data_IF_749377858993
#
_entry.id   IF_749377858993
#
_cell.length_a   1.000
_cell.length_b   1.000
_cell.length_c   1.000
_cell.angle_alpha   90.00
_cell.angle_beta   90.00
_cell.angle_gamma   90.00
#
_symmetry.space_group_name_H-M   'P 1'
#
loop_
_entity.id
_entity.type
_entity.pdbx_description
1 polymer ?
#
# COMPACT_ATOMS: atom_id res chain seq x y z
N UNK A 1 19.83 68.07 -21.10
CA UNK A 1 20.48 67.63 -22.28
C UNK A 1 21.66 66.24 -21.65
N UNK A 2 21.90 65.13 -21.61
CA UNK A 2 20.88 63.92 -22.31
C UNK A 2 20.42 63.04 -21.60
N UNK A 3 19.55 62.50 -21.83
CA UNK A 3 18.77 60.74 -22.01
C UNK A 3 19.36 59.58 -20.93
N UNK A 4 18.55 59.47 -20.01
CA UNK A 4 17.84 58.46 -19.73
C UNK A 4 16.85 57.31 -20.47
N UNK A 5 17.34 56.30 -21.22
CA UNK A 5 16.50 55.01 -21.82
C UNK A 5 15.91 54.50 -21.03
N UNK A 6 14.70 54.82 -21.45
CA UNK A 6 13.66 53.93 -20.96
C UNK A 6 14.08 52.22 -21.86
N UNK A 7 14.05 51.60 -20.65
CA UNK A 7 14.03 50.05 -21.01
C UNK A 7 12.30 49.51 -20.83
N UNK A 8 12.17 49.12 -21.87
CA UNK A 8 10.60 48.81 -21.86
C UNK A 8 10.85 46.96 -21.34
N UNK A 9 10.58 47.17 -19.80
CA UNK A 9 9.64 45.97 -19.12
C UNK A 9 8.53 45.26 -20.02
N UNK A 10 8.79 44.33 -20.95
CA UNK A 10 8.11 42.80 -20.97
C UNK A 10 7.46 42.57 -20.35
N UNK A 11 6.09 43.08 -20.21
CA UNK A 11 5.05 42.14 -19.56
C UNK A 11 5.07 40.35 -19.70
N UNK A 12 5.85 39.70 -19.26
CA UNK A 12 5.38 38.35 -19.52
C UNK A 12 4.23 38.52 -19.01
N UNK A 13 2.87 38.10 -19.47
CA UNK A 13 1.63 37.88 -19.03
C UNK A 13 1.98 36.48 -18.77
N UNK A 14 2.08 36.14 -17.47
CA UNK A 14 1.78 34.85 -17.05
C UNK A 14 -0.13 34.60 -17.57
N UNK A 15 -0.36 33.90 -18.12
CA UNK A 15 -1.83 33.29 -18.61
C UNK A 15 -2.34 32.72 -17.01
N UNK A 16 -3.40 33.21 -16.74
CA UNK A 16 -3.99 32.97 -15.27
C UNK A 16 -4.90 31.43 -15.84
N UNK A 17 -4.53 30.37 -15.14
CA UNK A 17 -4.82 29.03 -15.99
C UNK A 17 -6.77 29.38 -15.44
N UNK A 18 -7.18 29.29 -16.32
CA UNK A 18 -8.84 29.00 -16.42
C UNK A 18 -9.67 28.16 -15.37
N UNK A 19 -9.52 28.40 -14.28
CA UNK A 19 -10.03 27.39 -13.35
C UNK A 19 -11.16 26.87 -13.05
N UNK A 20 -12.31 27.55 -14.38
CA UNK A 20 -13.60 26.33 -14.90
C UNK A 20 -13.29 25.17 -14.85
N UNK A 21 -13.31 24.40 -14.01
CA UNK A 21 -12.69 22.87 -13.86
C UNK A 21 -14.13 22.52 -13.77
N UNK A 22 -14.53 21.35 -14.08
CA UNK A 22 -15.52 20.73 -13.90
C UNK A 22 -15.04 19.89 -12.98
N UNK A 23 -15.14 19.36 -11.80
CA UNK A 23 -14.96 18.95 -10.54
C UNK A 23 -14.44 17.36 -11.32
N UNK A 24 -12.83 17.48 -11.33
CA UNK A 24 -12.22 16.51 -11.75
C UNK A 24 -11.62 15.08 -11.09
N UNK A 25 -12.86 15.11 -10.11
CA UNK A 25 -13.04 13.30 -9.70
C UNK A 25 -12.84 12.41 -10.07
N UNK A 26 -12.55 11.23 -10.17
CA UNK A 26 -12.64 10.21 -10.67
C UNK A 26 -13.66 9.00 -10.23
N UNK A 27 -14.59 9.49 -10.41
CA UNK A 27 -16.02 8.04 -9.93
C UNK A 27 -16.20 7.43 -10.77
N UNK A 28 -16.43 6.15 -9.87
CA UNK A 28 -16.69 4.65 -10.49
C UNK A 28 -17.65 4.07 -9.22
N UNK A 29 -19.15 4.05 -10.25
CA UNK A 29 -20.65 3.37 -10.32
C UNK A 29 -21.14 4.39 -9.74
N UNK A 30 -22.30 4.78 -9.19
CA UNK A 30 -23.11 5.51 -9.00
C UNK A 30 -23.09 6.17 -7.64
N UNK A 31 -23.77 7.40 -7.47
CA UNK A 31 -22.72 8.18 -6.36
C UNK A 31 -23.04 8.01 -5.22
N UNK A 32 -21.69 8.21 -4.19
CA UNK A 32 -21.92 7.56 -3.38
C UNK A 32 -22.44 8.50 -1.95
N UNK A 33 -23.18 7.11 -1.14
CA UNK A 33 -23.94 8.22 -0.58
C UNK A 33 -23.47 7.98 0.55
N UNK A 34 -22.65 9.02 1.43
CA UNK A 34 -22.52 9.09 2.30
C UNK A 34 -23.32 10.34 2.85
N UNK A 35 -23.33 9.66 4.98
CA UNK A 35 -24.15 10.49 5.18
C UNK A 35 -24.36 12.02 5.35
N UNK A 36 -25.75 12.77 5.65
CA UNK A 36 -25.60 14.17 5.67
C UNK A 36 -24.57 14.30 6.55
N UNK A 37 -23.78 15.45 5.80
CA UNK A 37 -22.50 16.42 6.56
C UNK A 37 -22.91 17.03 7.97
N UNK A 38 -21.85 15.80 9.21
CA UNK A 38 -22.46 16.29 10.87
C UNK A 38 -22.89 17.71 10.85
N UNK A 39 -24.10 17.76 11.37
CA UNK A 39 -24.39 19.22 12.06
C UNK A 39 -23.44 20.11 12.89
N UNK A 40 -22.34 18.97 13.53
CA UNK A 40 -21.08 19.50 14.20
C UNK A 40 -19.86 19.15 13.55
N UNK A 41 -19.17 19.88 13.38
CA UNK A 41 -17.83 19.18 12.94
C UNK A 41 -17.37 18.34 14.57
N UNK A 42 -17.03 16.95 14.02
CA UNK A 42 -16.77 16.24 15.31
C UNK A 42 -15.01 16.61 15.73
N UNK A 43 -15.78 16.91 16.97
CA UNK A 43 -13.93 17.45 17.30
C UNK A 43 -13.33 16.71 17.44
N UNK A 44 -11.85 16.50 17.28
CA UNK A 44 -10.86 15.50 16.74
C UNK A 44 -10.67 14.69 18.11
N UNK A 45 -11.15 13.94 18.63
CA UNK A 45 -10.91 12.94 19.86
C UNK A 45 -9.59 12.35 18.91
N UNK A 46 -8.33 12.51 19.64
CA UNK A 46 -7.32 12.11 19.38
C UNK A 46 -6.52 13.25 18.80
N UNK A 47 -6.01 13.85 19.84
CA UNK A 47 -4.65 14.29 19.46
C UNK A 47 -3.68 12.75 18.80
N UNK A 48 -3.73 12.33 17.55
CA UNK A 48 -2.85 11.52 17.23
C UNK A 48 -1.29 12.02 17.87
N UNK A 49 -0.58 11.00 18.84
CA UNK A 49 0.52 10.85 19.26
C UNK A 49 1.68 11.73 18.59
N UNK A 50 1.29 11.71 17.37
CA UNK A 50 2.45 11.96 16.24
C UNK A 50 1.64 12.75 15.05
N UNK A 51 2.24 13.34 14.21
CA UNK A 51 1.76 13.73 12.86
C UNK A 51 1.71 12.78 12.18
N UNK A 52 -0.03 12.20 11.38
CA UNK A 52 -0.15 10.91 10.49
C UNK A 52 -0.35 11.76 8.91
N UNK A 53 0.40 11.25 8.25
CA UNK A 53 0.17 12.10 6.92
C UNK A 53 -1.41 11.44 6.34
N UNK A 54 -1.98 11.88 5.90
CA UNK A 54 -3.22 11.75 5.25
C UNK A 54 -2.91 11.26 3.96
N UNK A 55 -2.05 11.73 3.03
CA UNK A 55 -1.51 10.98 1.91
C UNK A 55 -0.08 10.63 1.86
N UNK A 56 0.57 9.54 1.45
CA UNK A 56 2.07 9.31 1.07
C UNK A 56 1.97 8.95 0.27
N UNK A 57 3.26 9.26 -0.44
CA UNK A 57 3.41 8.94 -2.09
C UNK A 57 4.95 8.44 -2.01
N UNK A 58 5.43 7.46 -2.06
CA UNK A 58 6.80 7.55 -3.27
C UNK A 58 7.42 6.39 -3.96
N UNK A 59 8.59 6.43 -4.47
CA UNK A 59 9.15 5.40 -5.85
C UNK A 59 10.43 5.51 -5.74
N UNK A 60 10.97 4.40 -6.20
CA UNK A 60 12.14 4.36 -6.80
C UNK A 60 12.00 3.04 -8.18
N UNK A 61 13.30 4.12 -9.15
CA UNK A 61 13.33 3.22 -10.36
C UNK A 61 14.69 1.96 -9.73
N UNK A 62 14.63 0.96 -10.06
CA UNK A 62 15.87 -0.09 -9.51
C UNK A 62 16.14 -1.05 -10.86
N UNK A 63 17.23 -1.55 -11.05
CA UNK A 63 17.42 -2.34 -12.06
C UNK A 63 16.62 -3.76 -12.12
N UNK A 64 15.64 -3.99 -11.14
CA UNK A 64 14.86 -4.82 -11.17
C UNK A 64 13.53 -4.54 -11.70
N UNK A 65 13.10 -2.91 -11.37
CA UNK A 65 11.74 -2.45 -12.21
C UNK A 65 11.81 -1.17 -11.98
N UNK A 66 10.57 -0.61 -12.16
CA UNK A 66 9.97 0.28 -11.34
C UNK A 66 8.71 0.37 -10.29
N UNK A 67 9.06 1.04 -8.51
CA UNK A 67 8.55 0.83 -7.43
C UNK A 67 7.89 2.18 -7.50
N UNK A 68 6.21 1.59 -7.24
CA UNK A 68 5.45 3.19 -7.38
C UNK A 68 4.58 2.66 -5.77
N UNK A 69 4.63 3.85 -4.80
CA UNK A 69 4.01 3.45 -3.63
C UNK A 69 3.10 4.70 -2.89
N UNK A 70 1.50 4.63 -3.15
CA UNK A 70 0.35 5.79 -2.76
C UNK A 70 -0.54 4.72 -1.22
N UNK A 71 -0.23 5.33 -0.57
CA UNK A 71 -1.48 5.05 0.44
C UNK A 71 -2.43 6.81 0.60
N UNK A 72 -3.59 6.51 1.22
CA UNK A 72 -4.58 8.15 1.03
C UNK A 72 -5.25 7.40 2.06
N UNK A 73 -5.66 7.86 2.77
CA UNK A 73 -7.19 8.37 3.33
C UNK A 73 -8.22 7.97 2.90
N UNK A 74 -8.76 7.26 3.53
CA UNK A 74 -10.72 7.28 3.23
C UNK A 74 -11.32 7.80 3.11
N UNK A 75 -12.20 8.16 2.65
CA UNK A 75 -13.96 9.38 2.54
C UNK A 75 -14.11 8.97 3.90
N UNK A 76 -14.52 7.39 4.73
CA UNK A 76 -15.28 7.15 5.78
C UNK A 76 -14.02 7.65 6.87
N UNK A 77 -12.85 7.73 7.03
CA UNK A 77 -11.78 8.19 7.61
C UNK A 77 -11.90 9.43 8.01
N UNK A 78 -12.07 10.36 6.70
CA UNK A 78 -12.02 11.84 6.59
C UNK A 78 -13.59 12.36 7.65
N UNK A 79 -14.73 11.50 6.89
CA UNK A 79 -15.80 12.16 7.48
C UNK A 79 -15.33 11.79 9.18
N UNK A 80 -15.49 10.97 9.55
CA UNK A 80 -15.47 10.03 10.79
C UNK A 80 -14.36 11.36 11.74
N UNK A 81 -13.02 12.05 10.89
CA UNK A 81 -12.29 12.30 11.64
C UNK A 81 -11.35 12.01 11.85
N UNK A 82 -11.29 10.21 11.71
CA UNK A 82 -10.33 9.68 12.10
C UNK A 82 -8.77 9.62 11.46
N UNK A 83 -7.78 9.31 11.37
CA UNK A 83 -6.11 9.11 10.91
C UNK A 83 -6.37 8.22 9.54
N UNK A 84 -5.78 8.22 8.76
CA UNK A 84 -4.84 7.28 7.93
C UNK A 84 -4.54 6.22 8.89
N UNK A 85 -5.15 4.40 8.95
CA UNK A 85 -4.73 3.62 9.63
C UNK A 85 -3.73 2.69 8.69
N UNK A 86 -4.05 2.32 7.50
CA UNK A 86 -2.73 1.88 6.67
C UNK A 86 -1.78 2.71 6.56
N UNK A 87 -0.23 2.06 6.26
CA UNK A 87 0.73 2.70 6.25
C UNK A 87 1.79 1.19 5.41
N UNK A 88 2.69 1.79 4.22
CA UNK A 88 3.87 1.14 3.88
C UNK A 88 4.72 1.31 4.06
N UNK A 89 6.11 0.49 3.60
CA UNK A 89 7.31 0.36 3.69
C UNK A 89 8.05 -0.04 2.66
N UNK A 90 9.22 0.41 1.95
CA UNK A 90 10.10 -0.60 1.65
C UNK A 90 11.74 -0.12 1.27
N UNK A 91 12.15 -0.92 1.24
CA UNK A 91 13.99 -0.60 1.40
C UNK A 91 14.55 -1.46 0.47
N UNK A 92 15.59 -0.90 -0.12
CA UNK A 92 16.78 -1.28 -1.28
C UNK A 92 17.67 -1.83 -0.11
N UNK A 93 18.17 -3.12 -0.26
CA UNK A 93 19.55 -3.62 0.27
C UNK A 93 20.34 -4.43 -0.02
N UNK A 94 21.62 -4.09 -0.23
CA UNK A 94 22.37 -5.38 -1.09
C UNK A 94 22.03 -5.82 -2.24
N UNK A 95 21.47 -7.31 -1.88
CA UNK A 95 21.01 -7.36 -3.54
C UNK A 95 19.29 -7.90 -3.09
N UNK A 96 18.50 -7.30 -2.61
CA UNK A 96 17.03 -7.38 -2.65
C UNK A 96 16.46 -6.07 -2.78
N UNK A 97 15.48 -6.01 -2.95
CA UNK A 97 14.27 -5.14 -2.56
C UNK A 97 13.20 -5.52 -1.82
N UNK A 98 12.69 -5.12 -0.51
CA UNK A 98 12.12 -5.43 0.48
C UNK A 98 10.71 -4.06 0.38
N UNK A 99 9.55 -5.18 0.28
CA UNK A 99 8.39 -3.82 0.17
C UNK A 99 7.07 -4.90 1.90
N UNK A 100 6.62 -3.92 2.18
CA UNK A 100 5.52 -4.01 2.92
C UNK A 100 4.53 -2.90 3.12
N UNK A 101 3.38 -3.73 3.50
CA UNK A 101 1.69 -3.50 3.49
C UNK A 101 1.40 -3.57 5.00
N UNK A 102 1.35 -2.80 5.66
CA UNK A 102 0.01 -2.49 6.62
C UNK A 102 -0.90 -2.32 6.79
N UNK A 103 -2.05 -2.55 6.83
CA UNK A 103 -3.38 -2.45 6.95
C UNK A 103 -3.72 -2.18 8.66
N UNK A 104 -4.18 -1.29 8.61
CA UNK A 104 -4.68 -1.13 10.54
C UNK A 104 -6.08 -1.55 10.71
N UNK A 105 -6.69 -2.23 12.15
CA UNK A 105 -7.58 -2.71 11.63
C UNK A 105 -8.58 -1.41 12.17
N UNK A 106 -9.99 -1.37 11.30
CA UNK A 106 -10.50 -0.79 11.63
C UNK A 106 -11.30 -0.34 13.55
N UNK A 107 -11.50 -1.43 13.76
CA UNK A 107 -11.95 -1.09 15.09
C UNK A 107 -11.24 -1.06 16.37
N UNK A 108 -9.55 -0.65 16.12
CA UNK A 108 -8.76 -0.70 17.23
C UNK A 108 -8.45 0.92 17.40
N UNK A 109 -8.30 1.33 18.47
CA UNK A 109 -8.20 2.78 18.52
C UNK A 109 -7.01 3.40 18.41
N UNK A 110 -5.84 2.54 17.63
CA UNK A 110 -4.55 3.08 17.52
C UNK A 110 -3.74 2.39 16.47
N UNK A 111 -4.43 1.65 15.71
CA UNK A 111 -3.84 0.59 14.70
C UNK A 111 -3.44 1.53 13.21
N UNK A 112 -3.17 3.05 13.36
CA UNK A 112 -2.55 4.10 12.56
C UNK A 112 -1.33 3.45 13.23
N UNK A 113 -1.05 3.36 14.58
CA UNK A 113 0.81 3.00 15.17
C UNK A 113 0.82 1.91 14.99
N UNK A 114 -0.08 0.79 15.12
CA UNK A 114 0.27 -0.36 14.63
C UNK A 114 1.16 -0.74 13.36
N UNK A 115 0.37 -0.15 12.46
CA UNK A 115 0.64 -0.37 11.14
C UNK A 115 1.57 0.25 10.47
N UNK A 116 2.11 1.36 10.99
CA UNK A 116 3.47 2.42 10.80
C UNK A 116 4.74 1.75 11.21
N UNK A 117 4.16 1.26 12.33
CA UNK A 117 5.48 0.61 13.21
C UNK A 117 5.74 -0.62 12.78
N UNK A 118 5.16 -1.30 11.94
CA UNK A 118 5.34 -3.09 11.28
C UNK A 118 5.71 -2.52 10.37
N UNK A 119 5.05 -1.79 8.98
CA UNK A 119 5.39 -1.84 8.18
C UNK A 119 7.03 -1.32 8.23
N UNK A 120 7.44 -0.74 8.93
CA UNK A 120 9.03 0.21 8.76
C UNK A 120 9.74 -0.89 9.68
N UNK A 121 9.50 -1.47 10.68
CA UNK A 121 10.51 -2.65 11.27
C UNK A 121 10.76 -3.95 10.71
N UNK A 122 9.57 -4.30 10.17
CA UNK A 122 9.64 -5.36 9.16
C UNK A 122 10.90 -5.72 7.76
N UNK A 123 11.18 -4.09 6.92
CA UNK A 123 11.72 -3.73 5.99
C UNK A 123 13.26 -3.51 6.46
N UNK A 124 13.51 -3.14 8.30
CA UNK A 124 14.47 -3.41 8.35
C UNK A 124 15.33 -4.40 9.18
N UNK A 125 14.68 -5.13 9.77
CA UNK A 125 14.65 -6.26 10.38
C UNK A 125 15.80 -7.60 9.24
N UNK A 126 16.51 -7.77 9.37
CA UNK A 126 17.87 -8.39 8.75
C UNK A 126 17.59 -9.74 9.29
N UNK A 127 17.16 -9.75 10.38
CA UNK A 127 17.09 -11.41 10.64
C UNK A 127 15.52 -11.76 10.43
N UNK A 128 14.65 -11.34 10.42
CA UNK A 128 13.29 -11.52 10.01
C UNK A 128 13.52 -11.92 8.45
N UNK A 129 14.17 -11.11 8.08
CA UNK A 129 14.30 -11.04 6.46
C UNK A 129 15.24 -12.12 5.59
N UNK A 130 15.95 -12.38 6.38
CA UNK A 130 17.09 -13.56 6.09
C UNK A 130 16.18 -14.86 6.80
N UNK A 131 15.37 -15.22 7.80
CA UNK A 131 14.33 -16.01 8.27
C UNK A 131 13.67 -16.72 6.78
N UNK A 132 12.59 -15.31 6.68
CA UNK A 132 11.48 -15.38 5.36
C UNK A 132 12.59 -15.96 4.11
N UNK A 133 13.21 -15.53 3.59
CA UNK A 133 14.26 -15.44 2.75
C UNK A 133 14.70 -16.80 2.68
N UNK A 134 14.93 -17.78 3.86
CA UNK A 134 15.62 -18.81 3.91
C UNK A 134 14.18 -19.96 4.35
N UNK A 135 12.89 -19.71 4.34
CA UNK A 135 11.96 -20.30 4.57
C UNK A 135 11.46 -21.23 3.88
N UNK A 136 10.98 -22.53 4.54
CA UNK A 136 10.29 -23.59 3.17
C UNK A 136 9.06 -22.71 2.31
N UNK A 137 9.29 -23.40 1.08
CA UNK A 137 7.89 -22.82 0.32
C UNK A 137 6.92 -23.72 -0.17
N UNK A 138 5.67 -23.98 0.31
CA UNK A 138 5.08 -22.80 1.50
C UNK A 138 5.57 -23.01 2.63
N UNK A 139 5.34 -22.41 3.35
CA UNK A 139 5.63 -22.31 4.83
C UNK A 139 5.43 -21.20 6.32
N UNK A 140 6.09 -21.30 7.20
CA UNK A 140 6.01 -20.35 7.98
C UNK A 140 7.06 -20.04 8.83
N UNK A 141 6.39 -18.39 9.26
CA UNK A 141 8.05 -17.48 9.70
C UNK A 141 7.18 -16.45 10.98
N UNK A 142 7.78 -16.91 12.04
CA UNK A 142 7.97 -16.03 13.20
C UNK A 142 8.23 -14.67 13.62
N UNK A 143 7.23 -13.54 13.59
CA UNK A 143 7.60 -12.06 14.00
C UNK A 143 6.94 -11.79 15.21
N UNK A 144 7.87 -12.35 16.30
CA UNK A 144 7.92 -12.82 17.60
C UNK A 144 7.96 -11.04 18.66
N UNK A 145 9.37 -11.10 17.63
CA UNK A 145 10.03 -9.76 18.37
C UNK A 145 9.00 -8.63 17.81
N UNK A 146 8.43 -8.40 16.62
CA UNK A 146 7.55 -7.64 16.31
C UNK A 146 6.23 -7.45 16.89
N UNK A 147 5.77 -8.58 17.14
CA UNK A 147 4.45 -9.03 18.14
C UNK A 147 4.82 -8.11 19.51
N UNK A 148 6.12 -8.81 20.15
CA UNK A 148 7.00 -7.97 21.59
C UNK A 148 6.70 -6.46 21.17
N UNK A 149 7.66 -5.89 20.39
CA UNK A 149 7.36 -4.67 20.11
C UNK A 149 6.34 -3.90 20.15
N UNK A 150 4.81 -4.34 19.08
CA UNK A 150 3.68 -3.72 19.44
C UNK A 150 2.99 -3.88 20.91
N UNK A 151 3.47 -5.17 20.83
CA UNK A 151 2.76 -5.17 22.78
C UNK A 151 3.02 -3.95 24.06
N UNK A 152 4.55 -4.12 23.34
CA UNK A 152 5.40 -2.69 24.61
C UNK A 152 4.57 -1.46 23.97
N UNK A 153 4.28 -0.75 22.82
CA UNK A 153 3.72 0.20 22.59
C UNK A 153 2.63 0.57 22.75
N UNK A 154 1.94 -0.10 23.11
CA UNK A 154 0.31 -0.72 23.22
C UNK A 154 0.63 0.02 24.58
N UNK A 155 1.60 -0.75 25.54
CA UNK A 155 1.01 -0.94 26.97
C UNK A 155 2.00 0.59 27.50
N UNK A 156 3.02 1.47 26.47
CA UNK A 156 3.24 2.76 27.15
C UNK A 156 2.46 3.66 26.99
N UNK A 157 1.46 3.45 25.84
CA UNK A 157 0.26 4.19 25.70
C UNK A 157 -0.64 4.09 26.80
N UNK A 158 -0.45 3.16 27.01
CA UNK A 158 -2.09 2.92 28.36
C UNK A 158 -3.37 2.20 27.43
N UNK A 159 -2.88 2.01 26.15
CA UNK A 159 -3.66 0.94 25.11
C UNK A 159 -3.76 -0.94 25.67
N UNK A 160 -4.48 -1.35 24.65
CA UNK A 160 -5.30 -2.88 25.00
C UNK A 160 -4.38 -3.05 23.75
N UNK A 161 -3.53 -4.72 23.60
CA UNK A 161 -2.83 -5.07 22.56
C UNK A 161 -3.77 -5.07 21.03
N UNK A 162 -4.93 -5.07 21.48
CA UNK A 162 -5.79 -5.50 20.63
C UNK A 162 -6.03 -3.46 19.38
N UNK A 163 -5.80 -2.89 20.12
CA UNK A 163 -5.72 -1.20 19.52
C UNK A 163 -4.97 -1.09 19.06
N UNK A 164 -3.59 -1.94 18.61
CA UNK A 164 -2.68 -1.41 17.60
C UNK A 164 -2.95 -2.74 16.64
N UNK A 165 -3.61 -3.11 16.38
CA UNK A 165 -3.74 -4.50 15.48
C UNK A 165 -3.85 -4.13 14.26
N UNK A 166 -2.90 -4.75 13.58
CA UNK A 166 -2.63 -4.44 11.78
C UNK A 166 -2.21 -6.28 11.17
N UNK A 167 -2.50 -6.16 10.07
CA UNK A 167 -2.00 -7.16 9.34
C UNK A 167 -0.86 -6.83 8.88
N UNK A 168 -0.31 -7.64 8.08
CA UNK A 168 1.07 -7.41 7.38
C UNK A 168 1.09 -8.27 5.88
N UNK A 169 1.36 -7.53 5.10
CA UNK A 169 1.86 -8.08 3.79
C UNK A 169 3.19 -8.03 3.45
N UNK A 170 4.31 -8.95 3.04
CA UNK A 170 5.34 -8.50 2.83
C UNK A 170 6.03 -9.27 1.11
N UNK A 171 6.76 -8.70 0.62
CA UNK A 171 7.73 -8.47 -0.21
C UNK A 171 9.31 -9.02 -0.36
N UNK A 172 9.88 -10.10 -0.83
CA UNK A 172 11.49 -9.94 -0.98
C UNK A 172 11.26 -9.99 -2.74
N UNK A 173 12.52 -9.33 -3.12
CA UNK A 173 12.58 -9.12 -4.23
C UNK A 173 13.66 -9.29 -4.87
N UNK A 174 14.67 -10.57 -4.93
CA UNK A 174 16.15 -10.66 -4.89
C UNK A 174 16.49 -10.42 -6.51
N UNK A 175 17.56 -9.62 -6.09
CA UNK A 175 18.66 -9.54 -7.77
C UNK A 175 18.59 -10.78 -8.40
N UNK A 176 18.22 -10.84 -9.52
CA UNK A 176 18.86 -11.70 -10.10
C UNK A 176 20.26 -12.18 -10.26
N UNK A 177 20.52 -13.37 -10.28
CA UNK A 177 22.17 -13.80 -10.27
C UNK A 177 22.21 -13.68 -11.11
N UNK A 178 24.15 -13.00 -12.09
CA UNK A 178 24.43 -12.05 -12.46
C UNK A 178 24.67 -13.49 -13.60
N UNK A 179 24.55 -14.63 -13.31
CA UNK A 179 24.71 -15.60 -14.05
C UNK A 179 23.11 -16.80 -14.23
N UNK A 180 22.00 -15.79 -13.53
CA UNK A 180 20.98 -16.85 -14.44
C UNK A 180 20.13 -16.28 -16.11
N UNK A 181 20.07 -17.39 -15.83
CA UNK A 181 19.19 -17.57 -17.91
C UNK A 181 18.11 -17.58 -17.61
N UNK A 182 17.49 -17.19 -16.19
CA UNK A 182 15.94 -17.27 -16.01
C UNK A 182 15.54 -15.87 -16.49
N UNK A 183 14.12 -16.03 -17.06
CA UNK A 183 13.79 -15.07 -17.51
C UNK A 183 12.80 -14.42 -16.39
N UNK A 184 12.48 -15.11 -15.55
CA UNK A 184 11.45 -14.77 -14.06
C UNK A 184 12.61 -14.36 -13.34
N UNK A 185 11.97 -13.38 -12.38
CA UNK A 185 12.42 -12.78 -10.97
C UNK A 185 11.42 -13.32 -10.14
N UNK A 186 11.93 -14.23 -8.95
CA UNK A 186 11.12 -14.52 -7.79
C UNK A 186 10.97 -13.86 -6.90
N UNK A 187 9.92 -13.88 -6.00
CA UNK A 187 9.23 -12.82 -5.12
C UNK A 187 9.01 -13.56 -4.15
N UNK A 188 9.88 -13.31 -2.74
CA UNK A 188 9.49 -14.24 -1.53
C UNK A 188 8.17 -13.26 -0.77
N UNK A 189 7.25 -14.10 -0.49
CA UNK A 189 5.83 -13.14 0.02
C UNK A 189 5.62 -13.75 1.48
N UNK A 190 5.19 -12.79 1.93
CA UNK A 190 5.32 -13.34 3.67
C UNK A 190 4.01 -12.77 3.83
N UNK A 191 2.53 -13.20 4.55
CA UNK A 191 1.73 -12.56 5.38
C UNK A 191 0.82 -13.11 6.74
N UNK A 192 0.61 -11.72 7.57
CA UNK A 192 -0.24 -12.14 8.60
C UNK A 192 -1.74 -11.22 8.14
N UNK A 193 -2.27 -11.88 8.73
CA UNK A 193 -4.14 -11.61 7.86
C UNK A 193 -4.60 -11.71 6.83
N UNK A 194 -5.40 -10.67 6.12
CA UNK A 194 -6.22 -11.12 4.90
C UNK A 194 -5.81 -9.86 3.66
N UNK A 195 -4.67 -8.99 3.77
CA UNK A 195 -4.58 -7.78 3.01
C UNK A 195 -3.83 -8.54 1.39
N UNK A 196 -3.98 -8.66 0.38
CA UNK A 196 -3.49 -9.64 -0.42
C UNK A 196 -2.47 -9.02 -1.07
N UNK A 197 -1.38 -10.08 -1.73
CA UNK A 197 -0.81 -9.48 -3.14
C UNK A 197 -1.49 -9.91 -4.32
N UNK A 198 -1.08 -9.44 -5.16
CA UNK A 198 -1.33 -9.40 -6.74
C UNK A 198 -0.46 -9.48 -7.61
N UNK A 199 -0.63 -10.32 -8.81
CA UNK A 199 0.36 -9.73 -9.75
C UNK A 199 -0.60 -9.41 -11.25
N UNK A 200 0.02 -8.68 -11.38
CA UNK A 200 -0.93 -7.75 -12.68
C UNK A 200 -0.46 -8.06 -14.19
N UNK A 201 -0.95 -9.16 -14.97
CA UNK A 201 -0.46 -9.33 -15.98
C UNK A 201 -1.49 -9.09 -17.19
N UNK A 202 -1.44 -9.01 -18.58
CA UNK A 202 -1.94 -8.27 -19.45
C UNK A 202 -3.20 -7.57 -19.09
N UNK A 203 -3.02 -6.49 -18.19
CA UNK A 203 -4.43 -6.24 -17.38
C UNK A 203 -5.10 -6.87 -16.76
N UNK A 204 -5.06 -7.91 -16.42
CA UNK A 204 -5.83 -8.53 -15.39
C UNK A 204 -4.98 -8.77 -14.48
N UNK A 205 -5.96 -8.81 -12.69
CA UNK A 205 -5.79 -8.58 -11.52
C UNK A 205 -5.53 -10.30 -11.24
N UNK A 206 -4.32 -11.16 -10.76
CA UNK A 206 -4.25 -12.18 -10.59
C UNK A 206 -3.97 -12.18 -8.78
N UNK A 207 -4.79 -12.55 -8.25
CA UNK A 207 -4.21 -12.77 -6.97
C UNK A 207 -3.52 -14.06 -6.66
N UNK A 208 -2.57 -13.40 -5.23
CA UNK A 208 -1.24 -14.30 -5.28
C UNK A 208 -1.34 -14.78 -3.70
N UNK A 209 -2.07 -15.70 -3.22
CA UNK A 209 -2.34 -16.53 -2.15
C UNK A 209 -1.46 -17.51 -1.49
N UNK A 210 -0.86 -18.16 -0.20
CA UNK A 210 -0.14 -19.18 -0.08
C UNK A 210 -1.06 -20.04 -0.09
N UNK A 211 -0.55 -21.32 -1.36
CA UNK A 211 -1.10 -22.63 -1.53
C UNK A 211 -1.55 -23.52 -0.16
N UNK A 212 -0.63 -23.45 0.77
CA UNK A 212 -1.13 -24.04 2.03
C UNK A 212 -2.28 -23.61 2.74
N UNK A 213 -2.89 -22.17 2.41
CA UNK A 213 -3.92 -21.73 3.17
C UNK A 213 -5.05 -22.20 2.40
N UNK A 214 -4.95 -22.44 0.75
CA UNK A 214 -5.96 -22.73 -0.10
C UNK A 214 -6.38 -24.20 0.64
N UNK A 215 -5.36 -25.21 1.28
CA UNK A 215 -5.77 -26.57 1.42
C UNK A 215 -6.48 -26.55 2.61
N UNK A 216 -6.56 -25.73 3.23
CA UNK A 216 -7.30 -26.14 4.58
C UNK A 216 -8.90 -25.54 4.49
N UNK A 217 -9.48 -26.74 4.16
CA UNK A 217 -10.51 -26.78 3.58
C UNK A 217 -11.62 -26.58 5.16
N UNK A 218 -12.03 -25.56 5.04
CA UNK A 218 -12.66 -25.37 6.08
C UNK A 218 -14.10 -24.55 5.60
N UNK A 219 -15.43 -25.19 5.56
CA UNK A 219 -16.74 -24.57 5.19
C UNK A 219 -17.02 -24.02 6.56
N UNK A 220 -16.12 -23.06 7.21
CA UNK A 220 -15.91 -22.44 8.74
C UNK A 220 -15.58 -21.16 8.28
N UNK A 221 -16.27 -20.36 7.92
CA UNK A 221 -15.56 -18.71 7.20
C UNK A 221 -15.79 -17.97 8.96
N UNK A 222 -14.32 -18.85 9.09
CA UNK A 222 -13.64 -17.88 10.72
C UNK A 222 -13.02 -16.29 9.82
N UNK A 223 -14.42 -15.48 10.34
CA UNK A 223 -14.09 -14.27 9.57
C UNK A 223 -13.20 -13.50 10.55
N UNK A 224 -12.29 -14.14 11.79
CA UNK A 224 -11.57 -13.64 12.43
C UNK A 224 -10.10 -13.93 11.88
N UNK A 225 -9.98 -12.77 10.62
CA UNK A 225 -8.51 -12.24 10.34
C UNK A 225 -8.10 -12.19 11.82
N UNK A 226 -7.07 -12.91 12.39
CA UNK A 226 -6.05 -12.72 13.47
C UNK A 226 -5.13 -11.67 13.38
N UNK A 227 -4.94 -10.62 13.36
CA UNK A 227 -4.20 -9.68 13.09
C UNK A 227 -2.50 -9.48 14.16
N UNK A 228 -1.30 -8.76 13.95
CA UNK A 228 -0.49 -8.70 14.58
C UNK A 228 -1.07 -7.46 15.72
N UNK A 229 -0.90 -7.83 17.14
CA UNK A 229 0.26 -8.66 17.72
C UNK A 229 -0.27 -9.95 18.27
N UNK A 230 -1.89 -10.18 17.69
CA UNK A 230 -2.54 -11.38 18.61
C UNK A 230 -1.67 -12.44 17.57
N UNK A 231 -1.86 -13.30 16.40
CA UNK A 231 -1.40 -14.08 15.43
C UNK A 231 0.28 -13.31 15.01
N UNK A 232 0.99 -14.03 15.19
CA UNK A 232 2.79 -13.67 14.94
C UNK A 232 3.25 -14.29 13.75
N UNK A 233 2.50 -15.55 13.58
CA UNK A 233 3.13 -16.09 12.52
C UNK A 233 2.59 -15.88 10.68
N UNK A 234 3.72 -15.02 9.98
CA UNK A 234 3.65 -15.12 8.94
C UNK A 234 3.64 -16.52 8.30
N UNK A 235 2.26 -16.64 7.03
CA UNK A 235 2.60 -17.67 5.80
C UNK A 235 3.57 -17.10 4.44
N UNK A 236 4.44 -17.86 4.36
CA UNK A 236 5.40 -17.85 3.54
C UNK A 236 5.38 -18.38 2.06
N UNK A 237 5.60 -18.31 0.95
CA UNK A 237 5.49 -18.91 -0.48
C UNK A 237 6.59 -17.75 -1.28
N UNK A 238 6.14 -18.18 -2.59
CA UNK A 238 7.23 -18.09 -4.05
C UNK A 238 6.42 -17.69 -4.48
N UNK A 239 6.51 -16.51 -5.59
CA UNK A 239 5.58 -16.27 -6.78
C UNK A 239 6.88 -16.00 -8.07
N UNK A 240 6.85 -16.17 -9.49
CA UNK A 240 7.19 -16.29 -10.15
C UNK A 240 7.14 -14.79 -11.18
N UNK A 241 7.81 -13.60 -11.49
CA UNK A 241 7.15 -12.71 -12.41
C UNK A 241 8.17 -12.74 -13.90
N UNK A 242 7.50 -12.55 -14.98
CA UNK A 242 8.56 -12.22 -15.83
C UNK A 242 8.13 -10.64 -16.17
N UNK A 243 9.46 -9.74 -16.94
CA UNK A 243 9.38 -8.60 -17.33
C UNK A 243 7.64 -8.10 -17.88
N UNK A 244 7.33 -6.62 -17.65
CA UNK A 244 6.45 -6.70 -18.13
C UNK A 244 4.90 -6.97 -17.17
N UNK A 245 5.66 -7.64 -15.86
CA UNK A 245 4.37 -8.10 -15.35
C UNK A 245 4.71 -7.46 -13.74
N UNK A 246 3.19 -7.13 -13.01
CA UNK A 246 3.87 -5.77 -11.62
C UNK A 246 3.76 -6.78 -10.76
N UNK A 247 4.14 -6.95 -9.55
CA UNK A 247 3.85 -7.05 -7.86
C UNK A 247 3.08 -5.85 -7.69
N UNK A 248 1.73 -6.23 -7.15
CA UNK A 248 1.48 -5.60 -6.07
C UNK A 248 1.15 -5.80 -4.90
N UNK A 249 1.35 -5.31 -3.76
CA UNK A 249 0.95 -5.76 -2.42
C UNK A 249 -0.43 -4.07 -2.11
N UNK A 250 -1.41 -4.77 -1.56
CA UNK A 250 -2.29 -3.61 -1.60
C UNK A 250 -2.62 -4.08 0.02
N UNK A 251 -3.99 -3.04 0.65
CA UNK A 251 -4.48 -3.07 1.46
C UNK A 251 -6.24 -3.79 0.79
N UNK A 252 -7.12 -4.21 2.21
CA UNK A 252 -8.30 -4.37 1.49
C UNK A 252 -8.97 -3.03 0.89
N UNK A 253 -8.98 -1.70 1.32
CA UNK A 253 -9.79 -0.91 0.91
C UNK A 253 -9.56 -0.81 -0.70
N UNK A 254 -8.39 -1.38 -1.24
CA UNK A 254 -7.96 -1.57 -2.71
C UNK A 254 -8.40 -2.92 -3.40
N UNK A 255 -8.37 -4.16 -2.71
CA UNK A 255 -8.78 -5.31 -3.08
C UNK A 255 -10.10 -5.43 -3.13
N UNK A 256 -10.89 -4.89 -2.29
CA UNK A 256 -12.36 -4.78 -2.11
C UNK A 256 -13.06 -4.47 -3.67
N UNK A 257 -12.86 -3.02 -3.89
CA UNK A 257 -12.86 -2.32 -5.46
C UNK A 257 -12.44 -3.10 -6.68
N UNK A 258 -11.43 -3.47 -6.04
CA UNK A 258 -10.61 -4.40 -7.52
C UNK A 258 -11.61 -5.48 -7.93
N UNK A 259 -11.78 -6.55 -6.73
CA UNK A 259 -13.00 -7.48 -6.93
C UNK A 259 -14.26 -7.19 -7.10
N UNK A 260 -14.60 -6.02 -6.82
CA UNK A 260 -16.41 -5.62 -6.88
C UNK A 260 -16.40 -4.46 -7.88
N UNK A 261 -15.56 -3.75 -8.64
CA UNK A 261 -15.47 -3.09 -9.93
C UNK A 261 -15.10 -3.05 -10.93
N UNK A 262 -14.97 -3.79 -12.04
CA UNK A 262 -14.24 -3.84 -13.21
C UNK A 262 -14.04 -2.84 -13.85
N UNK A 263 -14.19 -2.05 -13.71
CA UNK A 263 -14.16 -0.59 -14.52
C UNK A 263 -13.10 0.57 -13.63
N UNK A 264 -13.07 0.31 -12.05
CA UNK A 264 -11.92 0.84 -11.18
C UNK A 264 -10.58 -0.09 -11.30
N UNK A 265 -11.08 -1.23 -11.29
CA UNK A 265 -9.78 -2.66 -11.51
C UNK A 265 -8.53 -2.17 -13.01
N UNK A 266 -9.74 -2.39 -13.83
CA UNK A 266 -9.64 -2.10 -15.38
C UNK A 266 -8.47 -0.32 -15.11
N UNK A 267 -9.13 0.31 -14.74
CA UNK A 267 -8.46 1.78 -14.89
C UNK A 267 -7.08 1.05 -14.05
N UNK A 268 -7.33 0.97 -12.79
CA UNK A 268 -5.64 0.89 -12.29
C UNK A 268 -4.45 0.16 -12.98
N UNK A 269 -5.27 -1.47 -13.27
CA UNK A 269 -4.32 -2.10 -14.27
C UNK A 269 -3.92 -1.38 -14.86
N UNK A 270 -4.96 -0.80 -15.58
CA UNK A 270 -4.15 0.11 -17.25
C UNK A 270 -3.04 0.95 -17.01
N UNK A 271 -2.94 1.26 -15.90
CA UNK A 271 -1.75 2.61 -15.34
C UNK A 271 -0.28 2.02 -15.43
N UNK A 272 -0.62 0.48 -15.25
CA UNK A 272 0.69 -0.10 -14.82
C UNK A 272 0.95 -0.98 -16.46
N UNK A 273 0.10 -0.79 -17.38
CA UNK A 273 0.40 -1.98 -18.52
C UNK A 273 1.52 -1.67 -19.46
N UNK A 274 2.01 -0.71 -19.64
CA UNK A 274 3.12 0.41 -20.74
C UNK A 274 4.34 0.16 -19.54
N UNK A 275 4.43 1.05 -18.46
CA UNK A 275 5.39 1.45 -17.68
C UNK A 275 4.60 1.29 -16.13
N UNK A 276 5.69 1.45 -15.30
CA UNK A 276 5.31 1.78 -14.04
C UNK A 276 4.83 3.63 -14.23
N UNK A 277 3.32 4.00 -13.74
CA UNK A 277 2.65 5.10 -13.60
C UNK A 277 3.20 6.40 -12.99
N UNK A 278 2.86 7.55 -13.51
CA UNK A 278 3.44 8.59 -12.95
C UNK A 278 2.80 8.73 -11.33
N UNK A 279 3.25 8.98 -10.16
CA UNK A 279 2.36 9.03 -9.19
C UNK A 279 1.35 9.81 -8.61
N UNK A 280 1.08 10.68 -9.72
CA UNK A 280 -0.11 11.54 -9.53
C UNK A 280 -0.72 10.83 -9.93
N UNK A 281 -0.61 10.30 -11.13
CA UNK A 281 -1.92 9.59 -11.88
C UNK A 281 -2.38 8.33 -10.78
N UNK A 282 -1.43 7.42 -10.77
CA UNK A 282 -1.77 6.40 -9.14
C UNK A 282 -2.83 6.99 -8.02
N UNK A 283 -2.15 8.33 -7.89
CA UNK A 283 -2.85 8.58 -6.72
C UNK A 283 -4.44 8.88 -6.90
N UNK A 284 -4.38 9.78 -8.64
CA UNK A 284 -5.39 9.88 -9.09
C UNK A 284 -6.46 8.92 -9.18
N UNK A 285 -6.12 7.70 -9.76
CA UNK A 285 -7.36 6.29 -9.70
C UNK A 285 -7.13 5.94 -8.02
N UNK A 286 -6.08 5.71 -7.32
CA UNK A 286 -6.29 5.15 -6.13
C UNK A 286 -7.68 6.09 -5.18
N UNK A 287 -7.62 7.33 -5.39
CA UNK A 287 -8.32 8.22 -4.10
C UNK A 287 -9.40 8.65 -5.01
N UNK A 288 -10.05 7.62 -6.02
CA UNK A 288 -11.41 7.85 -7.21
C UNK A 288 -12.75 7.46 -6.04
N UNK A 289 -13.76 8.16 -6.31
CA UNK A 289 -14.89 7.51 -5.31
C UNK A 289 -15.20 6.40 -6.11
N UNK A 290 -14.98 5.12 -5.50
CA UNK A 290 -16.06 3.93 -5.81
C UNK A 290 -17.42 3.80 -4.54
N UNK A 291 -18.10 3.34 -5.12
CA UNK A 291 -19.66 3.27 -4.57
C UNK A 291 -19.55 2.16 -3.68
N UNK A 292 -19.60 2.46 -1.96
CA UNK A 292 -19.50 1.27 -1.07
C UNK A 292 -17.96 0.83 -0.78
N UNK A 293 -16.80 1.91 -0.74
CA UNK A 293 -15.85 1.31 -0.77
C UNK A 293 -14.84 2.69 -0.25
N UNK A 294 -15.05 2.93 0.97
CA UNK A 294 -14.96 4.27 1.67
C UNK A 294 -13.44 4.35 2.54
N UNK A 295 -12.92 3.35 2.65
CA UNK A 295 -12.09 2.97 3.09
C UNK A 295 -10.56 3.82 3.18
N UNK A 296 -9.71 3.54 4.03
CA UNK A 296 -8.23 3.79 3.27
C UNK A 296 -7.62 3.24 2.32
N UNK A 297 -6.91 3.56 1.14
CA UNK A 297 -6.31 2.90 -0.12
C UNK A 297 -4.83 2.37 0.00
N UNK A 298 -4.07 1.59 0.46
CA UNK A 298 -3.03 1.04 0.16
C UNK A 298 -2.60 0.58 -0.68
N UNK A 299 -1.67 0.91 -2.08
CA UNK A 299 -0.65 0.15 -3.00
C UNK A 299 0.72 0.28 -3.04
N UNK A 300 1.47 -0.51 -3.14
CA UNK A 300 3.27 -0.15 -3.57
C UNK A 300 3.01 -1.88 -4.55
N UNK A 301 3.85 -1.18 -5.76
CA UNK A 301 3.84 -2.42 -6.57
C UNK A 301 5.57 -1.87 -7.72
N UNK A 302 5.79 -2.96 -7.75
CA UNK A 302 6.91 -2.74 -8.94
C UNK A 302 6.57 -3.64 -10.06
N UNK A 303 6.65 -2.76 -11.10
CA UNK A 303 6.36 -3.31 -12.55
C UNK A 303 8.00 -3.60 -12.98
N UNK A 304 8.35 -4.83 -12.75
CA UNK A 304 9.61 -5.74 -13.86
C UNK A 304 9.82 -4.97 -14.94
N UNK A 305 10.78 -5.11 -15.39
CA UNK A 305 11.48 -4.12 -16.57
C UNK A 305 12.52 -3.24 -16.07
N UNK A 306 13.65 -3.36 -15.95
CA UNK A 306 14.74 -3.17 -15.75
C UNK A 306 15.16 -1.96 -16.93
N UNK A 307 15.78 -1.15 -16.99
CA UNK A 307 16.47 0.22 -17.73
C UNK A 307 17.59 -1.19 -18.30
N UNK A 308 17.57 -0.79 -19.71
CA UNK A 308 18.88 -1.43 -20.27
C UNK A 308 19.68 -0.62 -20.00
N UNK A 309 20.97 -0.85 -19.20
CA UNK A 309 21.90 0.12 -18.94
C UNK A 309 22.75 0.67 -20.20
#
# INVERSE_FOLDING_TARGET
MSEFSQGSAASVLLETPNLEAKSDYLVFGPDARLGPIPKKPVERQFRSFETVRDTAIDWLDDKLGSLRAVSVRGHIHRYLGEVRQDNFAFARRGNYLVLAVADGVGSAQASHLGSAVVSRLVVEDEALLNAIASAKTPGEVELRDISTTLRAIAAEHGLDESDVSTTLTLAIVFDKPVDSTSAETFVMLAQIGDSPAFKISAGEWIELRCPAAATSGSDLIDNSVEPLPGRHTASVWVEAFREGETLALVSDGVEDPVKSNSAYARALADLWRQTAPAPADLLKVLDATVKSFDDDRTIIGVRFGGRDS
#
